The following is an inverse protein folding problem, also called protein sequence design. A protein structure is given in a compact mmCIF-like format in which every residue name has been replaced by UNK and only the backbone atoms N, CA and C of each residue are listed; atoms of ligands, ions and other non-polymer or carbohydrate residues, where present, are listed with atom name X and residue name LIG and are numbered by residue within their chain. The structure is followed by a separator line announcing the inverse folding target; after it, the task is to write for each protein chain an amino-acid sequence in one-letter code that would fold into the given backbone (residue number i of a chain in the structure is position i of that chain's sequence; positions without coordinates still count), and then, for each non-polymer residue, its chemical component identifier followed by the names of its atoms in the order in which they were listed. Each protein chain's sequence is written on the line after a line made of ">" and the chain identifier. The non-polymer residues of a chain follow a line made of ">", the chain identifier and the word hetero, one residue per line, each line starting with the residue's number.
data_IF_597973225954
#
_entry.id   IF_597973225954
#
_cell.length_a   1.000
_cell.length_b   1.000
_cell.length_c   1.000
_cell.angle_alpha   90.00
_cell.angle_beta   90.00
_cell.angle_gamma   90.00
#
_symmetry.space_group_name_H-M   'P 1'
#
loop_
_entity.id
_entity.type
_entity.pdbx_description
1 polymer ?
#
# COMPACT_ATOMS: atom_id res chain seq x y z
N UNK A 1 64.08 5.92 31.87
CA UNK A 1 63.00 6.67 31.15
C UNK A 1 62.51 6.10 30.00
N UNK A 2 62.29 4.74 29.88
CA UNK A 2 61.29 4.27 28.75
C UNK A 2 59.41 3.90 29.82
N UNK A 3 60.07 3.50 31.00
CA UNK A 3 58.68 3.30 31.67
C UNK A 3 57.81 3.98 31.79
N UNK A 4 57.49 5.06 31.94
CA UNK A 4 56.77 5.88 32.22
C UNK A 4 56.09 6.36 30.70
N UNK A 5 56.52 6.13 29.80
CA UNK A 5 55.59 6.12 28.23
C UNK A 5 54.14 5.04 27.93
N UNK A 6 54.23 4.35 29.26
CA UNK A 6 53.67 2.69 28.75
C UNK A 6 52.41 3.12 29.83
N UNK A 7 52.43 3.59 30.99
CA UNK A 7 51.82 3.88 32.14
C UNK A 7 50.16 4.96 30.93
N UNK A 8 50.50 5.85 30.68
CA UNK A 8 50.03 6.89 30.14
C UNK A 8 49.67 6.43 29.14
N UNK A 9 49.48 5.30 28.10
CA UNK A 9 49.02 4.79 26.83
C UNK A 9 48.45 3.84 27.43
N UNK A 10 47.92 2.96 28.35
CA UNK A 10 47.11 2.10 28.80
C UNK A 10 45.55 2.92 29.61
N UNK A 11 46.23 4.34 30.14
CA UNK A 11 44.90 5.11 30.48
C UNK A 11 44.09 5.48 29.77
N UNK A 12 45.13 6.05 28.15
CA UNK A 12 44.22 6.26 27.42
C UNK A 12 43.30 5.23 26.84
N UNK A 13 43.76 4.22 26.76
CA UNK A 13 43.53 3.15 26.03
C UNK A 13 42.21 2.63 26.74
N UNK A 14 41.98 2.43 28.28
CA UNK A 14 41.29 2.18 29.13
C UNK A 14 39.91 3.51 29.14
N UNK A 15 40.08 4.26 28.83
CA UNK A 15 39.13 5.49 28.81
C UNK A 15 38.66 4.99 27.78
N UNK A 16 39.03 4.86 26.35
CA UNK A 16 38.39 5.12 25.17
C UNK A 16 37.73 3.94 25.38
N UNK A 17 38.00 2.45 26.09
CA UNK A 17 36.96 0.98 26.23
C UNK A 17 35.92 1.75 27.31
N UNK A 18 35.77 2.32 28.17
CA UNK A 18 35.22 2.90 28.83
C UNK A 18 34.33 3.84 28.28
N UNK A 19 34.57 4.88 27.73
CA UNK A 19 33.51 5.78 26.62
C UNK A 19 33.30 5.18 25.84
N UNK A 20 33.60 3.45 25.16
CA UNK A 20 32.94 2.79 24.05
C UNK A 20 31.75 2.15 24.54
N UNK A 21 31.74 1.26 25.68
CA UNK A 21 31.39 0.66 26.38
C UNK A 21 29.87 0.78 26.79
N UNK A 22 29.32 2.57 26.59
CA UNK A 22 28.03 2.69 26.61
C UNK A 22 27.40 3.68 25.66
N UNK A 23 28.31 3.49 24.02
CA UNK A 23 27.54 3.41 22.76
C UNK A 23 25.81 2.62 23.06
N UNK A 24 24.89 3.30 23.37
CA UNK A 24 23.36 2.44 23.46
C UNK A 24 22.76 1.95 22.09
N UNK A 25 22.83 0.46 22.08
CA UNK A 25 22.39 -0.82 20.55
C UNK A 25 21.33 0.32 20.13
N UNK A 26 21.94 0.98 19.00
CA UNK A 26 20.37 1.39 18.56
C UNK A 26 19.91 0.28 17.61
N UNK A 27 19.06 -0.24 17.88
CA UNK A 27 18.61 -1.50 16.95
C UNK A 27 17.41 -0.74 15.58
N UNK A 28 18.22 -0.85 14.85
CA UNK A 28 18.09 -0.61 13.31
C UNK A 28 16.64 -1.72 12.63
N UNK A 29 15.80 -1.11 12.74
CA UNK A 29 14.48 -2.50 11.91
C UNK A 29 15.04 -2.30 10.39
N UNK A 30 14.27 -3.71 10.10
CA UNK A 30 14.49 -3.51 8.98
C UNK A 30 13.43 -3.31 7.94
N UNK A 31 13.40 -3.19 6.58
CA UNK A 31 11.67 -2.75 6.02
C UNK A 31 10.74 -4.20 6.32
N UNK A 32 9.70 -3.88 6.47
CA UNK A 32 8.45 -5.32 6.38
C UNK A 32 8.70 -6.08 7.33
N UNK A 33 9.28 -6.01 8.56
CA UNK A 33 9.84 -6.77 9.72
C UNK A 33 9.04 -6.09 10.59
N UNK A 34 8.55 -7.03 11.66
CA UNK A 34 7.45 -6.35 12.68
C UNK A 34 8.46 -5.86 14.28
N UNK A 35 8.57 -4.66 13.92
CA UNK A 35 9.44 -4.20 15.47
C UNK A 35 8.34 -4.26 16.62
N UNK A 36 9.05 -4.64 17.74
CA UNK A 36 8.25 -4.50 19.58
C UNK A 36 9.12 -4.19 20.16
N UNK A 37 8.47 -2.90 20.63
CA UNK A 37 9.34 -1.88 21.70
C UNK A 37 8.52 -2.21 23.00
N UNK A 38 9.10 -2.17 23.82
CA UNK A 38 8.71 -2.49 25.52
C UNK A 38 8.29 -1.55 25.93
N UNK A 39 7.28 -1.61 26.94
CA UNK A 39 7.24 -0.12 27.10
C UNK A 39 7.55 0.54 28.14
N UNK A 40 8.85 0.14 28.55
CA UNK A 40 9.74 0.73 30.37
C UNK A 40 11.03 0.96 29.77
N UNK A 41 11.37 0.62 28.16
CA UNK A 41 12.80 1.09 27.45
C UNK A 41 12.45 2.59 27.67
N UNK A 42 13.45 3.35 28.32
CA UNK A 42 13.41 4.41 28.06
C UNK A 42 15.33 4.36 26.78
N UNK A 43 14.68 3.37 25.89
CA UNK A 43 16.08 3.38 24.93
C UNK A 43 15.15 4.09 23.42
N UNK A 44 16.44 5.03 22.87
CA UNK A 44 15.78 5.44 21.74
C UNK A 44 15.81 4.74 20.35
N UNK A 45 14.65 4.43 19.97
CA UNK A 45 14.98 3.19 18.63
C UNK A 45 15.26 4.37 17.37
N UNK A 46 15.29 3.22 16.35
CA UNK A 46 15.57 4.11 14.75
C UNK A 46 15.06 3.16 13.63
N UNK A 47 14.41 3.73 13.21
CA UNK A 47 14.04 3.57 12.20
C UNK A 47 14.79 4.19 10.68
N UNK A 48 15.14 3.32 9.75
CA UNK A 48 15.97 3.85 8.52
C UNK A 48 16.00 3.29 7.45
N UNK A 49 15.33 3.99 5.96
CA UNK A 49 15.69 3.70 5.10
C UNK A 49 16.77 4.16 4.20
N UNK A 50 17.02 3.62 2.62
CA UNK A 50 17.68 3.70 2.08
C UNK A 50 17.99 5.22 1.69
N UNK A 51 18.93 5.79 0.86
CA UNK A 51 18.84 6.96 -0.04
C UNK A 51 17.89 6.95 -1.22
N UNK A 52 17.23 7.96 -1.05
CA UNK A 52 15.57 8.47 -1.92
C UNK A 52 14.59 7.37 -1.15
N UNK A 53 14.23 6.62 -0.25
CA UNK A 53 13.28 5.89 0.34
C UNK A 53 13.01 6.85 1.41
N UNK A 54 11.65 6.74 1.75
CA UNK A 54 11.26 7.28 3.58
C UNK A 54 10.07 5.86 3.70
N UNK A 55 10.49 6.34 4.93
CA UNK A 55 9.97 5.27 6.67
C UNK A 55 8.38 5.69 5.92
N UNK A 56 7.33 4.59 5.80
CA UNK A 56 6.41 4.27 5.98
C UNK A 56 5.36 3.79 7.03
N UNK A 57 4.84 3.88 7.74
CA UNK A 57 4.57 3.18 9.10
C UNK A 57 3.23 2.63 8.12
N UNK A 58 3.09 1.06 8.14
CA UNK A 58 1.93 0.40 8.04
C UNK A 58 1.19 0.11 8.88
N UNK A 59 1.47 -0.54 10.34
CA UNK A 59 1.01 -0.56 11.54
C UNK A 59 1.65 -0.23 12.14
N UNK A 60 1.04 0.72 13.63
CA UNK A 60 1.43 0.57 14.51
C UNK A 60 0.16 0.90 15.95
N UNK A 61 0.21 -0.24 16.52
CA UNK A 61 -0.86 -0.67 17.36
C UNK A 61 0.38 -0.26 19.04
N UNK A 62 -0.27 -0.28 20.22
CA UNK A 62 0.33 0.51 21.30
C UNK A 62 -0.81 -0.76 22.39
N UNK A 63 -0.94 -1.27 23.29
CA UNK A 63 -1.21 -2.15 24.34
C UNK A 63 -0.69 -3.34 24.64
N UNK A 64 -1.09 -4.18 25.12
CA UNK A 64 -1.14 -5.51 25.67
C UNK A 64 -1.35 -6.67 24.42
N UNK A 65 0.06 -7.28 24.19
CA UNK A 65 0.35 -8.62 23.86
C UNK A 65 0.60 -9.45 23.62
N UNK A 66 0.09 -10.68 24.08
CA UNK A 66 0.01 -11.97 24.17
C UNK A 66 1.51 -12.47 23.40
N UNK A 67 1.79 -12.24 22.45
CA UNK A 67 2.62 -13.24 21.90
C UNK A 67 4.37 -12.02 21.44
N UNK A 68 4.26 -11.23 22.80
CA UNK A 68 5.47 -10.12 22.48
C UNK A 68 6.82 -10.96 23.06
N UNK A 69 7.85 -10.96 22.42
CA UNK A 69 8.99 -11.17 23.21
C UNK A 69 9.31 -10.23 24.48
N UNK A 70 8.48 -9.30 25.20
CA UNK A 70 9.02 -8.45 26.03
C UNK A 70 8.33 -8.96 27.35
N UNK A 71 7.53 -10.30 27.23
CA UNK A 71 7.29 -10.57 28.42
C UNK A 71 7.22 -12.76 28.43
N UNK A 72 8.43 -13.12 29.30
CA UNK A 72 8.88 -14.75 29.22
C UNK A 72 7.79 -15.44 29.72
N UNK A 73 6.47 -14.50 30.65
CA UNK A 73 6.14 -14.97 31.89
C UNK A 73 4.70 -15.33 31.98
N UNK A 74 3.79 -15.23 30.68
CA UNK A 74 2.53 -15.13 30.40
C UNK A 74 2.02 -16.22 30.41
N UNK A 75 2.29 -17.63 30.87
CA UNK A 75 1.66 -18.89 30.49
C UNK A 75 0.36 -19.18 30.66
N UNK A 76 -0.61 -18.92 29.59
CA UNK A 76 -1.98 -19.78 29.72
C UNK A 76 -3.19 -18.50 29.94
N UNK A 77 -3.53 -17.35 30.28
CA UNK A 77 -4.58 -16.40 30.29
C UNK A 77 -5.09 -16.39 28.59
N UNK A 78 -6.71 -16.81 28.94
CA UNK A 78 -7.43 -16.56 27.66
C UNK A 78 -7.95 -15.05 27.98
N UNK A 79 -7.48 -14.02 28.11
CA UNK A 79 -8.18 -12.94 28.24
C UNK A 79 -8.01 -11.75 27.54
N UNK A 80 -9.12 -10.85 26.95
CA UNK A 80 -8.89 -10.24 25.73
C UNK A 80 -8.11 -9.31 25.64
N UNK A 81 -7.76 -8.85 24.66
CA UNK A 81 -6.70 -7.95 24.10
C UNK A 81 -6.95 -6.73 24.34
N UNK A 82 -6.07 -5.80 24.75
CA UNK A 82 -6.18 -4.56 24.84
C UNK A 82 -5.12 -3.37 24.18
N UNK A 83 -5.58 -3.27 23.01
CA UNK A 83 -4.80 -2.75 21.95
C UNK A 83 -5.27 -1.22 21.20
N UNK A 84 -4.77 -0.68 21.42
CA UNK A 84 -5.50 0.94 20.47
C UNK A 84 -4.30 1.09 19.32
N UNK A 85 -4.55 1.17 17.76
CA UNK A 85 -4.00 1.80 16.88
C UNK A 85 -3.62 3.46 17.27
N UNK A 86 -2.33 3.48 17.20
CA UNK A 86 -1.88 4.79 16.90
C UNK A 86 -0.92 5.29 15.85
N UNK A 87 -1.18 4.22 14.74
CA UNK A 87 -0.75 4.50 13.18
C UNK A 87 -0.74 6.15 13.01
N UNK A 88 -1.55 7.44 13.40
CA UNK A 88 -1.56 8.51 13.26
C UNK A 88 -0.84 8.83 13.84
N UNK A 89 -0.34 8.86 15.22
CA UNK A 89 0.23 9.73 15.70
C UNK A 89 2.10 9.18 15.52
N UNK A 90 2.00 8.04 15.19
CA UNK A 90 3.61 7.59 14.92
C UNK A 90 3.84 8.14 13.21
N UNK A 91 2.62 8.09 12.45
CA UNK A 91 2.81 8.47 11.04
C UNK A 91 3.20 9.88 10.97
N UNK A 92 2.83 11.02 12.02
CA UNK A 92 3.28 12.52 12.16
C UNK A 92 4.68 12.58 12.89
N UNK A 93 5.25 11.21 13.41
CA UNK A 93 6.82 11.47 14.06
C UNK A 93 7.86 11.09 12.86
N UNK A 94 7.24 9.58 12.29
CA UNK A 94 8.05 9.43 11.54
C UNK A 94 7.90 8.80 9.78
N UNK A 95 6.69 8.82 9.44
CA UNK A 95 6.36 8.66 8.20
C UNK A 95 6.73 9.93 7.15
N UNK A 96 7.45 9.86 5.88
CA UNK A 96 7.87 10.53 4.96
C UNK A 96 9.15 10.88 5.40
N UNK A 97 10.18 10.37 6.40
CA UNK A 97 11.60 10.89 7.16
C UNK A 97 12.35 9.48 6.18
N UNK A 98 13.55 9.43 5.94
CA UNK A 98 14.64 8.60 5.54
C UNK A 98 14.74 8.22 7.12
N UNK A 99 14.92 8.67 8.08
CA UNK A 99 15.61 8.27 9.49
C UNK A 99 14.63 8.84 9.94
N UNK A 100 13.99 7.87 11.25
CA UNK A 100 13.16 8.45 12.27
C UNK A 100 13.86 7.91 13.78
N UNK A 101 13.68 8.71 14.69
CA UNK A 101 14.46 8.52 15.90
C UNK A 101 13.26 8.85 17.33
N UNK A 102 13.27 7.98 17.82
CA UNK A 102 11.90 8.53 18.91
C UNK A 102 11.95 7.57 19.71
N UNK A 103 11.31 7.77 21.03
CA UNK A 103 11.68 7.19 22.78
C UNK A 103 10.28 6.95 22.90
N UNK A 104 9.81 5.39 22.81
CA UNK A 104 8.06 5.25 23.24
C UNK A 104 8.30 5.05 25.00
N UNK A 105 7.12 4.82 25.29
CA UNK A 105 5.97 5.39 24.75
C UNK A 105 5.92 6.81 24.37
N UNK A 106 5.66 7.26 23.37
CA UNK A 106 5.88 9.02 23.74
C UNK A 106 4.62 9.52 24.34
N UNK A 107 4.38 10.67 24.55
CA UNK A 107 2.79 11.44 25.58
C UNK A 107 1.90 11.51 24.72
N UNK A 108 2.27 11.45 23.48
CA UNK A 108 0.84 11.61 22.39
C UNK A 108 0.37 10.43 22.11
N UNK A 109 1.45 8.68 21.98
CA UNK A 109 0.69 8.13 21.93
C UNK A 109 -0.09 7.00 23.45
N UNK A 110 0.83 7.67 24.92
CA UNK A 110 -0.20 7.26 25.70
C UNK A 110 -1.44 7.69 25.75
N UNK A 111 -1.55 9.46 25.49
CA UNK A 111 -2.90 10.19 25.53
C UNK A 111 -3.90 9.58 24.64
N UNK A 112 -3.57 8.69 23.59
CA UNK A 112 -4.23 8.37 22.39
C UNK A 112 -4.75 7.30 22.93
N UNK A 113 -4.09 6.31 23.47
CA UNK A 113 -4.46 5.63 24.34
C UNK A 113 -5.14 5.43 25.28
N UNK A 114 -5.02 5.79 26.08
CA UNK A 114 -5.90 6.58 27.35
C UNK A 114 -7.67 7.24 26.54
N UNK A 115 -7.66 8.38 26.04
CA UNK A 115 -8.81 8.50 24.91
C UNK A 115 -9.56 7.76 24.60
N UNK A 116 -9.04 6.90 23.51
CA UNK A 116 -9.69 6.17 22.47
C UNK A 116 -10.03 4.29 23.05
N UNK A 117 -9.01 4.08 24.19
CA UNK A 117 -9.49 2.93 24.89
C UNK A 117 -10.17 2.89 26.11
N UNK A 118 -11.08 1.42 25.67
CA UNK A 118 -12.58 1.47 27.01
C UNK A 118 -12.03 -0.16 27.79
N UNK A 119 -10.54 -0.29 27.67
CA UNK A 119 -10.28 -1.22 28.46
C UNK A 119 -10.32 -1.45 29.87
N UNK A 120 -11.00 -2.30 30.26
CA UNK A 120 -11.34 -2.23 31.67
C UNK A 120 -9.75 -1.58 32.55
N UNK A 121 -10.16 -1.31 33.99
CA UNK A 121 -8.84 -0.37 34.72
C UNK A 121 -7.93 -1.86 35.22
N UNK A 122 -8.88 -3.25 34.80
CA UNK A 122 -7.31 -4.37 35.35
C UNK A 122 -6.38 -4.19 34.13
N UNK A 123 -7.22 -3.91 32.95
CA UNK A 123 -6.38 -4.02 31.68
C UNK A 123 -5.09 -2.92 31.57
N UNK A 124 -5.20 -1.92 32.31
CA UNK A 124 -4.86 -0.51 31.92
C UNK A 124 -3.58 -0.52 32.65
N UNK A 125 -3.08 -1.21 33.49
CA UNK A 125 -1.98 -1.88 35.44
C UNK A 125 -1.03 -2.62 34.76
N UNK A 126 -1.10 -3.39 33.18
CA UNK A 126 -0.36 -4.31 32.65
C UNK A 126 0.63 -3.81 31.79
N UNK A 127 2.16 -4.00 31.51
CA UNK A 127 3.01 -3.44 30.74
C UNK A 127 2.12 -3.54 29.34
N UNK A 128 2.23 -2.07 28.80
CA UNK A 128 2.18 -1.80 27.23
C UNK A 128 3.06 -1.70 26.55
N UNK A 129 3.26 -2.54 25.44
CA UNK A 129 4.10 -2.78 24.54
C UNK A 129 3.55 -1.74 23.08
N UNK A 130 4.64 -1.20 22.33
CA UNK A 130 4.13 -0.73 20.93
C UNK A 130 4.93 -1.32 20.19
N UNK A 131 4.13 -1.81 18.91
CA UNK A 131 4.67 -2.70 18.09
C UNK A 131 4.29 -2.03 16.83
N UNK A 132 5.17 -2.27 15.89
CA UNK A 132 5.44 -1.42 14.70
C UNK A 132 5.92 -1.80 13.45
N UNK A 133 5.14 -2.04 12.75
CA UNK A 133 5.64 -2.60 11.28
C UNK A 133 5.52 -1.12 10.62
N UNK A 134 6.79 -1.39 9.95
CA UNK A 134 6.85 -0.13 9.07
C UNK A 134 7.91 -0.81 7.31
N UNK A 135 7.37 0.13 6.21
CA UNK A 135 8.29 -0.50 4.78
C UNK A 135 8.89 0.99 4.54
N UNK A 136 10.17 0.84 3.56
CA UNK A 136 10.55 1.86 2.69
C UNK A 136 10.08 2.22 1.50
N UNK A 137 9.75 3.44 1.19
CA UNK A 137 8.87 3.84 -0.26
C UNK A 137 10.14 4.46 -0.79
N UNK A 138 10.39 3.86 -2.25
CA UNK A 138 11.08 5.35 -2.71
C UNK A 138 10.49 5.65 -3.37
N UNK A 139 11.16 7.14 -3.61
CA UNK A 139 10.39 8.63 -3.88
C UNK A 139 11.04 9.32 -4.49
N UNK A 140 10.72 9.87 -5.58
CA UNK A 140 11.66 10.86 -6.03
C UNK A 140 11.37 11.89 -5.41
N UNK A 141 12.50 12.26 -5.12
CA UNK A 141 13.37 13.76 -3.74
C UNK A 141 13.14 15.47 -4.99
N UNK A 142 12.25 15.90 -4.20
CA UNK A 142 12.41 17.40 -5.18
C UNK A 142 13.42 18.01 -4.44
N UNK A 143 14.56 18.65 -4.99
CA UNK A 143 15.61 19.52 -4.37
C UNK A 143 15.02 20.45 -3.73
N UNK A 144 15.47 20.09 -2.35
CA UNK A 144 14.83 22.00 -1.70
C UNK A 144 16.23 23.19 -1.87
N UNK A 145 17.10 22.82 -2.86
CA UNK A 145 18.35 23.67 -2.58
C UNK A 145 18.89 24.02 -4.16
N UNK A 146 19.21 25.25 -4.58
CA UNK A 146 18.62 26.48 -4.42
C UNK A 146 17.26 26.30 -4.80
N UNK A 147 16.97 27.58 -4.30
CA UNK A 147 14.78 27.46 -4.45
C UNK A 147 14.89 28.06 -5.88
N UNK A 148 14.75 27.44 -6.78
CA UNK A 148 14.62 27.31 -8.41
C UNK A 148 13.04 27.88 -8.60
N UNK A 149 13.03 29.41 -9.12
CA UNK A 149 11.54 29.50 -9.73
C UNK A 149 11.19 28.45 -10.77
N UNK A 150 12.22 27.87 -11.34
CA UNK A 150 11.77 26.89 -12.41
C UNK A 150 10.85 25.80 -11.86
N UNK A 151 9.95 24.89 -12.12
CA UNK A 151 9.36 23.72 -11.93
C UNK A 151 10.35 22.67 -11.76
N UNK A 152 10.26 21.83 -10.81
CA UNK A 152 10.54 20.32 -10.86
C UNK A 152 10.09 19.79 -11.65
N UNK A 153 10.88 19.36 -12.68
CA UNK A 153 10.00 18.51 -13.88
C UNK A 153 10.24 16.83 -13.55
N UNK A 154 8.99 16.14 -13.38
CA UNK A 154 9.12 14.91 -13.28
C UNK A 154 8.75 13.99 -14.77
N UNK A 155 9.73 13.35 -15.13
CA UNK A 155 9.29 13.15 -16.33
C UNK A 155 8.80 11.14 -16.19
N UNK A 156 7.58 11.06 -16.21
CA UNK A 156 7.47 9.52 -15.94
C UNK A 156 7.96 8.51 -16.78
N UNK A 157 9.07 8.68 -18.20
CA UNK A 157 9.44 8.17 -18.84
C UNK A 157 10.87 7.36 -17.83
N UNK A 158 11.37 8.41 -16.70
CA UNK A 158 12.36 7.70 -16.13
C UNK A 158 12.00 7.27 -14.30
N UNK A 159 11.47 7.68 -14.23
CA UNK A 159 10.42 7.28 -13.18
C UNK A 159 9.58 6.16 -12.98
N UNK A 160 8.60 5.70 -14.17
CA UNK A 160 7.61 5.32 -13.90
C UNK A 160 6.67 5.35 -14.35
N UNK A 161 5.57 4.43 -14.34
CA UNK A 161 4.03 4.60 -14.75
C UNK A 161 3.07 4.94 -12.95
N UNK A 162 4.41 4.48 -12.02
CA UNK A 162 3.69 4.93 -10.51
C UNK A 162 4.83 5.64 -9.82
N UNK A 163 4.96 6.36 -9.56
CA UNK A 163 5.73 6.59 -8.16
C UNK A 163 5.08 7.57 -7.31
N UNK A 164 5.97 7.91 -6.23
CA UNK A 164 5.34 8.44 -5.16
C UNK A 164 6.20 9.92 -4.84
N UNK A 165 5.97 11.20 -4.95
CA UNK A 165 6.92 12.30 -4.62
C UNK A 165 6.87 13.18 -3.82
N UNK A 166 7.70 12.96 -2.54
CA UNK A 166 8.40 13.35 -1.40
C UNK A 166 8.51 15.09 -1.44
N UNK A 167 7.47 15.52 -0.90
CA UNK A 167 7.48 17.35 -1.05
C UNK A 167 7.95 17.60 0.71
N UNK A 168 9.33 17.26 0.90
CA UNK A 168 9.93 17.63 2.04
C UNK A 168 11.04 18.55 2.13
N UNK A 169 10.76 19.56 2.35
CA UNK A 169 11.63 20.84 2.55
C UNK A 169 11.76 21.81 3.82
N UNK A 170 12.29 21.09 4.79
CA UNK A 170 12.54 22.38 5.73
C UNK A 170 12.79 23.65 5.85
N UNK A 171 13.60 24.45 4.40
CA UNK A 171 14.01 25.34 4.08
C UNK A 171 12.05 25.54 3.41
N UNK A 172 11.48 26.07 3.96
CA UNK A 172 10.58 27.52 3.48
C UNK A 172 10.76 27.89 2.16
N UNK A 173 10.65 27.05 0.86
CA UNK A 173 10.77 27.25 -0.19
C UNK A 173 9.41 26.96 -1.51
N UNK A 174 8.65 27.99 -1.98
CA UNK A 174 7.33 27.51 -2.31
C UNK A 174 7.86 26.12 -3.90
N UNK A 175 7.88 25.19 -3.50
CA UNK A 175 8.19 23.81 -5.00
C UNK A 175 6.63 23.93 -5.71
N UNK A 176 7.49 24.26 -6.67
CA UNK A 176 6.14 23.54 -7.60
C UNK A 176 6.75 22.42 -8.64
N UNK A 177 6.25 21.75 -8.55
CA UNK A 177 6.22 20.02 -9.32
C UNK A 177 5.41 20.37 -10.43
N UNK A 178 6.29 20.01 -12.10
CA UNK A 178 5.48 19.97 -13.26
C UNK A 178 4.99 18.11 -13.37
N UNK A 179 4.77 17.39 -13.35
CA UNK A 179 4.16 16.21 -14.12
C UNK A 179 4.37 16.08 -15.62
N UNK A 180 4.91 15.85 -16.20
CA UNK A 180 4.23 15.40 -17.59
C UNK A 180 4.84 13.81 -17.98
N UNK A 181 3.60 13.06 -18.68
CA UNK A 181 3.58 12.09 -19.11
C UNK A 181 3.60 12.64 -21.03
N UNK A 182 3.32 11.33 -21.82
CA UNK A 182 3.09 11.20 -23.20
C UNK A 182 1.55 11.69 -23.34
N UNK A 183 1.92 11.95 -24.59
CA UNK A 183 0.14 12.75 -24.99
C UNK A 183 -0.65 11.39 -25.17
N UNK A 184 -2.13 11.79 -24.66
CA UNK A 184 -3.36 10.79 -24.61
C UNK A 184 -3.42 10.20 -23.10
N UNK A 185 -1.96 10.25 -22.08
CA UNK A 185 -2.19 9.63 -21.07
C UNK A 185 -2.58 10.58 -20.18
N UNK A 186 -2.96 9.77 -18.95
CA UNK A 186 -3.41 10.49 -17.62
C UNK A 186 -2.79 10.48 -16.16
N UNK A 187 -3.33 11.07 -15.58
CA UNK A 187 -2.64 11.21 -14.01
C UNK A 187 -3.94 10.67 -12.98
N UNK A 188 -3.94 9.94 -12.00
CA UNK A 188 -4.66 9.65 -11.01
C UNK A 188 -3.50 9.60 -9.72
N UNK A 189 -3.56 10.88 -9.31
CA UNK A 189 -3.32 11.88 -8.48
C UNK A 189 -4.26 11.10 -6.64
N UNK A 190 -3.02 10.41 -5.76
CA UNK A 190 -3.65 10.71 -4.36
C UNK A 190 -3.03 11.08 -3.47
N UNK A 191 -3.32 11.59 -2.42
CA UNK A 191 -2.34 12.13 -1.42
C UNK A 191 -2.38 10.81 -0.26
N UNK A 192 -1.43 10.72 -0.02
CA UNK A 192 -0.82 10.15 1.65
C UNK A 192 -0.75 11.24 2.53
N UNK A 193 -1.49 11.93 3.41
CA UNK A 193 -1.22 12.66 4.18
C UNK A 193 -0.78 11.98 5.92
N UNK A 194 0.29 12.29 6.49
CA UNK A 194 0.70 12.23 7.11
C UNK A 194 0.61 13.17 8.33
N UNK A 195 0.14 14.40 8.70
CA UNK A 195 -0.50 14.51 9.46
C UNK A 195 -2.18 14.24 9.68
N UNK A 196 -2.48 13.64 9.22
CA UNK A 196 -3.82 12.76 9.40
C UNK A 196 -4.03 12.89 10.87
N UNK A 197 -5.30 13.12 10.92
CA UNK A 197 -5.70 12.18 12.67
C UNK A 197 -7.40 11.93 12.74
N UNK A 198 -7.64 10.44 13.34
CA UNK A 198 -8.71 10.16 13.19
C UNK A 198 -9.57 10.76 13.19
N UNK A 199 -9.76 11.49 14.52
CA UNK A 199 -10.41 12.20 15.50
C UNK A 199 -10.93 13.61 15.40
N UNK A 200 -10.39 13.67 14.30
CA UNK A 200 -10.64 15.23 13.37
C UNK A 200 -10.87 15.25 12.07
N UNK A 201 -12.52 16.10 11.81
CA UNK A 201 -12.93 16.47 10.68
C UNK A 201 -12.82 17.67 10.41
N UNK A 202 -12.14 18.10 10.76
CA UNK A 202 -11.83 19.47 10.23
C UNK A 202 -12.25 20.19 8.88
N UNK A 203 -12.72 21.56 9.04
CA UNK A 203 -12.77 21.82 7.97
C UNK A 203 -11.69 22.74 7.14
N UNK A 204 -11.00 22.38 5.99
CA UNK A 204 -9.83 22.81 5.40
C UNK A 204 -9.51 24.35 5.45
N UNK A 205 -9.56 24.78 6.30
CA UNK A 205 -9.38 26.30 6.84
C UNK A 205 -8.11 26.80 6.11
N UNK A 206 -6.88 26.20 5.45
CA UNK A 206 -5.71 26.41 5.15
C UNK A 206 -5.29 25.20 4.35
N UNK A 207 -5.20 25.90 2.78
CA UNK A 207 -4.48 24.22 1.84
C UNK A 207 -2.86 24.73 1.96
N UNK A 208 -2.04 23.31 2.25
CA UNK A 208 -0.64 23.09 1.73
C UNK A 208 -0.04 23.11 0.82
N UNK A 209 -1.10 22.54 -0.32
CA UNK A 209 -0.75 22.42 -1.40
C UNK A 209 -1.86 22.76 -2.61
N UNK A 210 -1.64 23.47 -4.01
CA UNK A 210 -2.55 23.74 -5.19
C UNK A 210 -2.34 22.78 -6.31
N UNK A 211 -3.29 21.76 -6.64
CA UNK A 211 -3.23 20.87 -8.01
C UNK A 211 -3.62 21.95 -8.96
N UNK A 212 -3.25 22.09 -10.41
CA UNK A 212 -3.75 22.39 -11.09
C UNK A 212 -3.39 21.39 -12.23
N UNK A 213 -4.80 21.42 -12.96
CA UNK A 213 -5.04 20.37 -14.70
C UNK A 213 -5.74 21.26 -15.20
N UNK A 214 -4.47 22.24 -16.28
CA UNK A 214 -5.18 22.75 -16.89
C UNK A 214 -5.85 24.02 -16.39
N UNK A 215 -7.37 24.71 -16.47
CA UNK A 215 -7.70 25.53 -15.76
C UNK A 215 -8.23 24.79 -14.71
N UNK A 216 -8.28 23.79 -14.62
CA UNK A 216 -9.07 22.90 -13.10
C UNK A 216 -8.05 23.30 -11.73
N UNK A 217 -8.29 24.54 -10.38
CA UNK A 217 -7.27 24.23 -9.29
C UNK A 217 -8.28 23.28 -7.78
N UNK A 218 -7.32 23.03 -7.75
CA UNK A 218 -7.74 22.09 -6.50
C UNK A 218 -6.70 22.39 -5.51
N UNK A 219 -7.47 22.74 -4.35
CA UNK A 219 -6.99 23.14 -3.08
C UNK A 219 -6.28 21.96 -1.82
N UNK A 220 -5.48 21.34 -1.66
CA UNK A 220 -5.01 20.30 -0.91
C UNK A 220 -4.82 20.55 0.45
N UNK A 221 -5.28 19.66 1.19
CA UNK A 221 -5.87 20.34 2.76
C UNK A 221 -4.93 18.91 3.46
N UNK A 222 -4.46 19.45 4.94
CA UNK A 222 -3.80 18.66 5.54
C UNK A 222 -5.04 18.13 7.03
N UNK A 223 -5.05 17.00 7.28
CA UNK A 223 -5.05 16.85 8.76
C UNK A 223 -6.61 16.08 8.74
N UNK A 224 -6.94 15.85 7.37
CA UNK A 224 -8.32 14.85 7.09
C UNK A 224 -8.18 13.96 8.63
N UNK A 225 -9.60 13.20 8.61
CA UNK A 225 -9.99 12.03 9.21
C UNK A 225 -9.38 10.64 8.42
N UNK A 226 -8.88 10.82 7.27
CA UNK A 226 -8.31 9.39 6.20
C UNK A 226 -6.70 9.91 6.19
N UNK A 227 -5.88 8.83 6.16
CA UNK A 227 -4.67 8.77 5.60
C UNK A 227 -4.22 8.99 4.22
N UNK A 228 -5.44 8.42 3.21
CA UNK A 228 -5.16 8.66 2.07
C UNK A 228 -6.59 9.11 1.04
N UNK A 229 -6.43 10.06 0.54
CA UNK A 229 -7.12 10.50 -0.05
C UNK A 229 -6.68 10.75 -1.83
N UNK A 230 -7.88 10.31 -2.96
CA UNK A 230 -7.93 11.51 -4.13
C UNK A 230 -8.40 12.50 -3.97
N UNK A 231 -7.13 12.95 -4.88
CA UNK A 231 -6.81 14.21 -5.20
C UNK A 231 -7.85 14.44 -6.78
N UNK A 232 -7.31 14.03 -7.94
CA UNK A 232 -7.92 14.25 -9.32
C UNK A 232 -7.75 13.18 -10.21
N UNK A 233 -8.35 12.83 -10.61
CA UNK A 233 -8.22 12.27 -12.21
C UNK A 233 -8.14 12.90 -13.27
N UNK A 234 -6.83 12.99 -13.63
CA UNK A 234 -6.35 14.17 -14.45
C UNK A 234 -6.95 14.14 -16.11
N UNK A 235 -7.90 15.63 -16.56
CA UNK A 235 -7.74 14.99 -18.08
C UNK A 235 -6.63 14.91 -19.08
N UNK A 236 -5.68 16.36 -18.80
CA UNK A 236 -4.51 16.52 -19.35
C UNK A 236 -3.42 15.72 -19.47
N UNK A 237 -2.34 15.75 -19.89
CA UNK A 237 -1.05 14.98 -19.74
C UNK A 237 -0.20 15.96 -19.03
N UNK A 238 -0.63 16.62 -18.24
CA UNK A 238 0.52 17.54 -17.56
C UNK A 238 -0.30 18.05 -16.46
N UNK A 239 0.40 18.13 -15.15
CA UNK A 239 -0.23 18.13 -13.62
C UNK A 239 1.08 19.24 -13.50
N UNK A 240 0.33 20.76 -12.80
CA UNK A 240 1.06 21.40 -11.54
C UNK A 240 0.84 21.38 -10.36
N UNK A 241 1.65 21.03 -9.73
CA UNK A 241 1.33 20.99 -7.81
C UNK A 241 2.43 22.09 -7.77
N UNK A 242 1.46 23.18 -6.80
CA UNK A 242 2.46 24.37 -6.35
C UNK A 242 2.07 23.36 -4.24
N UNK A 243 3.31 23.99 -3.85
CA UNK A 243 3.54 23.74 -2.68
C UNK A 243 3.66 25.09 -1.98
N UNK A 244 2.62 25.06 -1.06
CA UNK A 244 2.88 26.42 -0.19
C UNK A 244 3.06 26.27 1.04
N UNK A 245 4.35 27.51 1.05
CA UNK A 245 5.61 27.65 1.92
C UNK A 245 4.89 27.85 3.55
N UNK A 246 5.13 27.15 4.26
CA UNK A 246 4.67 27.66 5.92
C UNK A 246 6.06 27.61 7.11
N UNK A 247 5.17 27.59 7.77
CA UNK A 247 6.05 27.57 8.79
C UNK A 247 6.62 26.26 9.72
N UNK A 248 5.68 25.72 9.55
CA UNK A 248 5.68 24.19 10.13
C UNK A 248 5.81 23.25 8.93
N UNK A 249 6.89 22.47 8.99
CA UNK A 249 7.16 20.96 7.66
C UNK A 249 5.72 20.35 7.38
N UNK A 250 5.35 20.34 6.23
CA UNK A 250 4.25 19.36 6.22
C UNK A 250 5.13 18.16 5.79
N UNK A 251 3.98 16.57 6.07
CA UNK A 251 4.84 15.73 5.49
C UNK A 251 3.51 14.86 4.94
N UNK A 252 3.78 14.49 3.81
CA UNK A 252 2.56 14.28 2.94
C UNK A 252 3.71 13.65 1.63
N UNK A 253 3.08 12.66 1.07
CA UNK A 253 3.20 12.17 -0.16
C UNK A 253 2.39 12.44 -1.11
N UNK A 254 2.44 12.48 -2.44
CA UNK A 254 1.40 12.63 -3.81
C UNK A 254 1.92 11.14 -4.30
N UNK A 255 1.22 10.12 -4.42
CA UNK A 255 1.00 8.85 -5.00
C UNK A 255 0.58 9.19 -6.65
N UNK A 256 1.01 9.14 -7.82
CA UNK A 256 0.67 9.30 -9.06
C UNK A 256 0.75 7.77 -9.76
N UNK A 257 -0.65 7.52 -10.40
CA UNK A 257 -0.29 6.44 -11.31
C UNK A 257 -0.82 7.15 -12.62
N UNK A 258 0.09 7.30 -13.22
CA UNK A 258 -0.31 7.06 -14.89
C UNK A 258 -1.41 5.79 -15.62
N UNK A 259 -1.90 6.26 -15.98
CA UNK A 259 -3.02 5.42 -16.93
C UNK A 259 -3.23 6.16 -18.15
N UNK A 260 -3.94 5.22 -19.07
CA UNK A 260 -3.65 5.66 -21.18
C UNK A 260 -2.99 5.24 -21.56
N UNK A 261 -2.71 4.75 -22.98
CA UNK A 261 -1.83 4.21 -23.23
C UNK A 261 -1.08 5.31 -24.13
N UNK A 262 0.15 5.09 -24.61
CA UNK A 262 1.24 6.03 -24.94
C UNK A 262 1.30 5.48 -26.82
N UNK A 263 1.02 6.27 -27.39
CA UNK A 263 0.92 6.25 -28.56
C UNK A 263 1.85 5.39 -29.37
N UNK A 264 1.52 4.35 -30.05
CA UNK A 264 1.81 3.16 -30.33
C UNK A 264 2.89 3.81 -31.35
N UNK A 265 3.76 2.71 -31.73
CA UNK A 265 5.02 3.22 -33.08
C UNK A 265 3.96 3.68 -34.07
N UNK A 266 4.25 4.83 -35.17
CA UNK A 266 3.75 4.93 -36.39
C UNK A 266 4.05 4.12 -37.14
N UNK A 267 3.16 3.23 -38.07
CA UNK A 267 3.77 2.60 -39.90
C UNK A 267 3.78 4.24 -40.45
N UNK A 268 4.91 3.79 -41.36
CA UNK A 268 5.45 4.93 -42.91
C UNK A 268 4.08 5.09 -43.40
N UNK A 269 3.60 6.27 -44.08
CA UNK A 269 2.29 6.66 -44.42
C UNK A 269 1.29 5.82 -44.11
N UNK A 270 1.09 6.69 -42.79
CA UNK A 270 -0.30 6.34 -41.67
C UNK A 270 -0.40 7.87 -41.21
N UNK A 271 -1.79 7.90 -40.86
CA UNK A 271 -2.43 9.11 -39.96
C UNK A 271 -3.62 8.31 -38.95
N UNK A 272 -3.43 8.95 -37.99
CA UNK A 272 -3.83 8.29 -36.52
C UNK A 272 -5.31 9.42 -36.65
N UNK A 273 -6.21 8.69 -36.39
CA UNK A 273 -7.52 9.37 -35.91
C UNK A 273 -8.08 8.96 -34.16
N UNK A 274 -8.30 9.19 -33.49
CA UNK A 274 -8.75 9.36 -32.52
C UNK A 274 -10.02 8.88 -32.11
N UNK A 275 -10.09 7.97 -31.62
CA UNK A 275 -11.86 7.15 -31.45
C UNK A 275 -12.34 7.69 -29.66
N UNK A 276 -13.52 7.42 -29.66
CA UNK A 276 -13.62 7.96 -27.73
C UNK A 276 -13.13 6.98 -27.08
N UNK A 277 -12.69 5.37 -27.20
CA UNK A 277 -12.45 4.45 -26.62
C UNK A 277 -10.97 3.71 -27.15
N UNK A 278 -10.21 4.25 -27.93
CA UNK A 278 -9.24 4.25 -29.06
C UNK A 278 -8.58 5.26 -29.97
N UNK A 279 -7.84 4.32 -30.80
CA UNK A 279 -7.23 5.04 -31.83
C UNK A 279 -7.61 3.88 -33.12
N UNK A 280 -7.70 4.88 -34.71
CA UNK A 280 -8.20 4.00 -35.61
C UNK A 280 -6.49 4.92 -36.65
N UNK A 281 -5.58 3.77 -37.38
CA UNK A 281 -4.69 3.68 -38.13
C UNK A 281 -4.94 3.64 -39.13
N UNK A 282 -4.93 4.89 -40.30
CA UNK A 282 -5.70 4.69 -41.82
C UNK A 282 -4.20 4.75 -42.46
N UNK A 283 -3.95 3.92 -43.26
CA UNK A 283 -2.85 3.95 -44.25
C UNK A 283 -3.18 4.95 -45.39
N UNK A 284 -2.38 5.62 -45.74
CA UNK A 284 -2.27 6.82 -46.83
C UNK A 284 -2.01 6.41 -48.29
N UNK A 285 -1.85 5.14 -48.70
CA UNK A 285 -1.47 3.88 -49.96
C UNK A 285 -2.07 3.02 -49.94
N UNK A 286 -2.99 2.67 -49.06
CA UNK A 286 -3.49 1.28 -48.60
C UNK A 286 -5.23 2.08 -48.11
N UNK A 287 -6.30 1.13 -48.57
CA UNK A 287 -7.69 1.48 -47.69
C UNK A 287 -7.58 0.27 -46.41
N UNK A 288 -6.23 -0.17 -46.05
CA UNK A 288 -6.49 -1.04 -44.79
C UNK A 288 -6.58 0.18 -43.75
N UNK A 289 -7.04 -0.22 -42.94
CA UNK A 289 -7.32 0.57 -41.45
C UNK A 289 -7.34 -0.50 -40.14
N UNK A 290 -6.16 0.06 -39.15
CA UNK A 290 -5.78 -1.33 -37.64
C UNK A 290 -6.61 0.23 -36.89
N UNK A 291 -7.70 -0.69 -36.14
CA UNK A 291 -8.21 -0.16 -35.06
C UNK A 291 -7.77 -1.19 -33.58
N UNK A 292 -7.31 0.12 -32.91
CA UNK A 292 -6.88 -0.07 -31.44
C UNK A 292 -7.12 0.24 -30.25
N UNK A 293 -7.81 -0.39 -29.53
CA UNK A 293 -8.61 -0.14 -28.21
C UNK A 293 -7.65 -0.04 -27.11
N UNK A 294 -7.71 1.11 -26.29
CA UNK A 294 -6.78 1.22 -25.28
C UNK A 294 -7.46 0.53 -24.07
N UNK A 295 -6.91 -0.68 -23.51
CA UNK A 295 -7.19 -1.25 -22.16
C UNK A 295 -5.95 -1.34 -21.01
N UNK A 296 -6.53 -0.21 -20.27
CA UNK A 296 -5.70 0.06 -18.96
C UNK A 296 -4.05 0.69 -19.31
N UNK A 297 -3.21 0.45 -19.83
CA UNK A 297 -1.97 0.91 -20.18
C UNK A 297 -1.61 0.39 -21.41
N UNK A 298 -2.35 -0.73 -22.03
CA UNK A 298 -2.11 -1.15 -23.24
C UNK A 298 -2.70 -1.41 -24.08
N UNK A 299 -2.13 -1.04 -25.82
CA UNK A 299 -3.27 -0.68 -26.90
C UNK A 299 -3.62 -2.64 -27.08
N UNK A 300 -4.70 -2.76 -27.00
CA UNK A 300 -5.43 -4.11 -28.12
C UNK A 300 -6.19 -4.02 -29.26
N UNK A 301 -5.49 -4.87 -30.39
CA UNK A 301 -5.64 -4.83 -31.72
C UNK A 301 -4.72 -5.39 -32.27
N UNK A 302 -5.12 -5.06 -33.64
CA UNK A 302 -3.69 -6.11 -34.71
C UNK A 302 -3.27 -5.12 -35.36
N UNK A 303 -1.86 -4.27 -35.21
CA UNK A 303 -1.18 -3.44 -35.78
C UNK A 303 -0.60 -3.66 -36.66
N UNK A 304 -0.54 -3.51 -38.13
CA UNK A 304 -0.23 -3.79 -39.61
C UNK A 304 0.56 -2.55 -40.15
N UNK A 305 1.37 -3.27 -41.57
CA UNK A 305 2.33 -2.30 -42.16
C UNK A 305 1.23 -1.64 -43.11
N UNK A 306 1.50 -0.34 -43.50
CA UNK A 306 0.92 0.31 -44.14
C UNK A 306 1.61 0.24 -46.01
N UNK A 307 2.29 -0.66 -45.77
CA UNK A 307 3.47 -1.14 -47.45
C UNK A 307 2.29 -0.99 -48.14
N UNK A 308 1.72 -0.79 -49.24
CA UNK A 308 1.58 -0.83 -50.43
C UNK A 308 1.63 -2.29 -51.11
N UNK A 309 0.42 -3.16 -50.68
CA UNK A 309 0.43 -4.16 -51.00
C UNK A 309 0.89 -4.05 -52.49
N UNK A 310 1.74 -4.76 -53.52
CA UNK A 310 1.15 -5.11 -54.82
C UNK A 310 0.09 -6.02 -55.12
N UNK A 311 -0.48 -5.18 -55.87
CA UNK A 311 -2.16 -5.57 -56.02
C UNK A 311 -2.42 -7.12 -56.09
N UNK A 312 -2.58 -7.66 -55.63
CA UNK A 312 -1.90 -9.10 -55.55
C UNK A 312 -4.02 -9.94 -55.51
N UNK A 313 -4.24 -10.08 -57.27
CA UNK A 313 -4.85 -10.15 -57.46
C UNK A 313 -5.58 -11.52 -56.20
N UNK A 314 -7.60 -10.87 -56.24
CA UNK A 314 -8.30 -11.19 -56.57
C UNK A 314 -8.13 -13.15 -55.72
N UNK A 315 -7.83 -12.99 -53.81
CA UNK A 315 -7.75 -13.92 -53.22
C UNK A 315 -9.17 -14.83 -53.25
N UNK A 316 -9.53 -15.42 -54.44
CA UNK A 316 -10.41 -16.60 -54.63
C UNK A 316 -10.78 -17.25 -53.13
N UNK A 317 -11.51 -16.93 -52.41
CA UNK A 317 -12.19 -17.72 -51.25
C UNK A 317 -12.40 -19.34 -51.58
N UNK A 318 -11.16 -19.89 -51.41
CA UNK A 318 -11.67 -21.47 -51.95
C UNK A 318 -12.35 -21.35 -50.81
N UNK A 319 -13.95 -22.13 -50.85
CA UNK A 319 -14.83 -22.48 -50.39
C UNK A 319 -14.40 -23.19 -49.43
N UNK A 320 -13.95 -23.15 -47.97
CA UNK A 320 -14.43 -23.60 -46.80
C UNK A 320 -14.51 -25.91 -47.09
N UNK A 321 -13.89 -26.43 -47.57
CA UNK A 321 -13.78 -27.93 -47.99
C UNK A 321 -15.04 -27.97 -46.79
N UNK A 322 -16.24 -28.88 -47.16
CA UNK A 322 -17.10 -29.21 -46.39
C UNK A 322 -16.77 -30.35 -45.22
N UNK A 323 -15.76 -30.90 -45.61
CA UNK A 323 -15.14 -31.91 -44.49
C UNK A 323 -14.19 -30.95 -43.57
N UNK A 324 -13.86 -29.69 -43.21
CA UNK A 324 -13.14 -29.49 -42.48
C UNK A 324 -14.21 -28.82 -41.71
N UNK A 325 -15.24 -28.36 -41.80
CA UNK A 325 -16.48 -28.23 -40.78
C UNK A 325 -17.07 -29.12 -40.17
N UNK A 326 -17.62 -30.45 -40.77
CA UNK A 326 -18.02 -31.67 -40.27
C UNK A 326 -16.80 -32.22 -39.05
N UNK A 327 -15.45 -32.25 -39.39
CA UNK A 327 -14.54 -32.53 -38.38
C UNK A 327 -14.69 -31.85 -36.90
N UNK A 328 -14.92 -30.51 -36.99
CA UNK A 328 -14.69 -29.39 -36.38
C UNK A 328 -15.70 -29.72 -35.21
N UNK A 329 -17.26 -29.47 -35.82
CA UNK A 329 -18.22 -30.15 -34.78
C UNK A 329 -18.27 -31.40 -34.56
N UNK A 330 -17.81 -32.48 -35.10
CA UNK A 330 -17.26 -33.91 -34.01
C UNK A 330 -16.48 -33.18 -33.31
N UNK A 331 -15.26 -32.90 -33.31
CA UNK A 331 -14.59 -32.74 -32.06
C UNK A 331 -14.96 -31.58 -31.13
N UNK A 332 -16.22 -30.50 -31.31
CA UNK A 332 -16.29 -30.38 -30.62
C UNK A 332 -17.54 -31.02 -29.47
N UNK A 333 -18.50 -31.97 -30.23
CA UNK A 333 -19.13 -33.19 -29.36
C UNK A 333 -18.04 -33.97 -28.73
N UNK A 334 -17.56 -34.36 -28.96
CA UNK A 334 -16.64 -35.00 -28.65
C UNK A 334 -16.21 -34.56 -26.77
N UNK A 335 -15.23 -32.77 -26.94
CA UNK A 335 -15.11 -32.05 -25.96
C UNK A 335 -15.67 -32.20 -24.74
N UNK A 336 -17.49 -31.50 -25.14
CA UNK A 336 -18.33 -31.60 -24.27
C UNK A 336 -18.94 -32.88 -23.67
N UNK A 337 -18.93 -34.13 -24.53
CA UNK A 337 -19.22 -35.73 -23.94
C UNK A 337 -18.18 -35.67 -23.04
N UNK A 338 -17.11 -35.63 -22.94
CA UNK A 338 -16.27 -35.97 -22.41
C UNK A 338 -15.23 -35.43 -21.09
N UNK A 339 -15.39 -33.78 -21.19
CA UNK A 339 -14.26 -33.31 -20.29
C UNK A 339 -16.10 -32.39 -19.40
N UNK A 340 -17.12 -32.28 -19.81
CA UNK A 340 -18.33 -31.93 -19.09
C UNK A 340 -18.06 -33.24 -17.63
N UNK A 341 -18.63 -34.00 -18.13
CA UNK A 341 -18.83 -35.29 -16.53
C UNK A 341 -17.93 -35.27 -16.38
N UNK A 342 -16.27 -35.54 -16.68
CA UNK A 342 -15.04 -35.77 -15.95
C UNK A 342 -14.49 -34.72 -14.92
N UNK A 343 -15.02 -33.37 -15.68
CA UNK A 343 -14.57 -32.15 -14.19
C UNK A 343 -15.95 -32.12 -12.81
N UNK A 344 -17.23 -32.40 -13.42
CA UNK A 344 -18.15 -32.69 -12.64
C UNK A 344 -17.67 -33.59 -11.50
N UNK A 345 -17.73 -34.73 -12.07
CA UNK A 345 -16.81 -36.57 -11.24
C UNK A 345 -15.87 -35.54 -10.54
N UNK A 346 -14.54 -34.84 -11.28
CA UNK A 346 -13.30 -34.10 -10.23
C UNK A 346 -13.70 -33.45 -8.87
N UNK A 347 -14.54 -33.18 -9.73
CA UNK A 347 -14.98 -31.33 -8.66
C UNK A 347 -15.78 -32.45 -7.26
N UNK A 348 -17.07 -32.93 -7.47
CA UNK A 348 -17.25 -34.01 -6.37
C UNK A 348 -16.18 -35.36 -5.82
N UNK A 349 -15.65 -35.52 -6.79
CA UNK A 349 -14.51 -36.32 -5.40
C UNK A 349 -13.46 -35.59 -4.94
N UNK A 350 -13.23 -34.44 -5.68
CA UNK A 350 -12.46 -33.52 -4.44
C UNK A 350 -13.36 -32.52 -3.17
N UNK A 351 -14.69 -32.54 -3.82
CA UNK A 351 -15.41 -32.39 -2.11
C UNK A 351 -15.36 -33.48 -1.17
N UNK A 352 -15.92 -34.38 -1.56
CA UNK A 352 -15.79 -35.51 -0.98
C UNK A 352 -14.01 -35.72 -0.12
N UNK A 353 -13.32 -35.92 -0.63
CA UNK A 353 -12.00 -35.78 0.09
C UNK A 353 -11.48 -34.77 1.00
N UNK A 354 -12.55 -33.94 0.92
CA UNK A 354 -11.94 -32.48 2.15
C UNK A 354 -13.60 -32.76 3.02
N UNK A 355 -14.07 -33.61 2.71
CA UNK A 355 -15.07 -33.73 4.01
C UNK A 355 -14.75 -34.83 4.77
N UNK A 356 -14.29 -35.97 4.16
CA UNK A 356 -13.22 -36.91 4.95
C UNK A 356 -11.96 -36.42 5.86
N UNK A 357 -11.24 -34.89 5.10
CA UNK A 357 -10.34 -34.72 5.93
C UNK A 357 -10.41 -34.12 7.17
N UNK A 358 -11.75 -33.30 7.08
CA UNK A 358 -11.99 -32.68 8.58
C UNK A 358 -12.66 -33.38 9.52
N UNK A 359 -12.73 -34.70 9.22
CA UNK A 359 -12.92 -35.80 10.38
C UNK A 359 -11.59 -36.69 10.53
N UNK A 360 -10.74 -36.46 10.13
CA UNK A 360 -9.20 -36.88 10.33
C UNK A 360 -8.43 -35.72 11.01
N UNK A 361 -8.77 -34.46 10.83
CA UNK A 361 -7.84 -33.38 11.41
C UNK A 361 -8.42 -33.24 13.29
N UNK A 362 -9.10 -33.86 13.25
CA UNK A 362 -9.53 -33.62 14.88
C UNK A 362 -9.18 -34.77 15.79
N UNK A 363 -8.41 -35.82 15.03
CA UNK A 363 -8.00 -36.92 15.75
C UNK A 363 -6.35 -37.33 15.79
N UNK A 364 -5.99 -35.71 16.02
CA UNK A 364 -4.73 -35.88 16.17
C UNK A 364 -4.28 -36.18 18.08
N UNK A 365 -3.32 -37.05 18.22
CA UNK A 365 -3.27 -37.30 19.81
C UNK A 365 -2.30 -36.47 20.16
N UNK A 366 -2.74 -35.36 21.17
CA UNK A 366 -1.09 -34.73 21.85
C UNK A 366 0.05 -35.41 21.90
N UNK A 367 1.24 -34.95 21.87
CA UNK A 367 2.78 -35.90 21.90
C UNK A 367 2.53 -35.14 23.44
N UNK A 368 2.46 -36.41 24.19
CA UNK A 368 2.93 -36.63 25.31
C UNK A 368 4.53 -36.73 25.72
N UNK A 369 5.23 -36.03 25.93
CA UNK A 369 6.36 -35.48 26.88
C UNK A 369 6.08 -35.14 27.66
N UNK A 370 5.91 -36.34 28.76
CA UNK A 370 5.69 -36.25 30.16
C UNK A 370 7.03 -36.47 30.55
N UNK A 371 7.75 -35.75 31.43
CA UNK A 371 8.95 -35.53 32.35
C UNK A 371 8.38 -35.99 33.61
N UNK A 372 8.21 -36.86 34.55
CA UNK A 372 8.07 -37.49 35.81
C UNK A 372 8.51 -36.23 36.61
N UNK A 373 7.92 -35.53 37.45
CA UNK A 373 8.14 -35.17 38.62
C UNK A 373 7.02 -35.16 40.06
N UNK A 374 7.69 -35.99 40.58
CA UNK A 374 6.90 -37.00 41.56
C UNK A 374 6.42 -35.71 42.67
N UNK A 375 5.05 -35.43 42.79
CA UNK A 375 4.54 -34.70 44.13
C UNK A 375 3.29 -35.28 44.36
N UNK A 376 2.70 -35.70 45.02
CA UNK A 376 1.87 -37.08 45.74
C UNK A 376 0.96 -35.27 46.81
N UNK A 377 -0.48 -35.35 45.92
CA UNK A 377 -1.14 -35.10 47.17
C UNK A 377 -3.00 -35.33 46.14
N UNK A 378 -3.52 -36.37 47.15
CA UNK A 378 -4.96 -36.56 46.73
C UNK A 378 -5.99 -35.62 46.80
N UNK A 379 -7.22 -35.34 45.94
CA UNK A 379 -8.41 -35.23 46.47
C UNK A 379 -9.33 -34.51 44.75
N UNK A 380 -10.55 -35.68 44.98
CA UNK A 380 -11.28 -36.49 44.08
C UNK A 380 -11.57 -35.13 42.82
N UNK A 381 -11.83 -35.54 41.44
CA UNK A 381 -12.56 -34.93 40.71
C UNK A 381 -14.03 -34.88 40.49
N UNK A 382 -14.44 -33.58 40.54
CA UNK A 382 -15.82 -33.99 40.07
C UNK A 382 -16.71 -33.92 38.37
N UNK A 383 -17.84 -34.65 38.22
CA UNK A 383 -17.93 -34.90 37.07
C UNK A 383 -18.64 -33.39 36.00
N UNK A 384 -18.19 -33.50 34.85
CA UNK A 384 -18.09 -32.67 34.07
C UNK A 384 -19.98 -32.53 33.10
N UNK A 385 -20.71 -32.04 34.07
CA UNK A 385 -21.94 -31.13 33.05
C UNK A 385 -22.02 -31.07 31.36
N UNK A 386 -22.78 -31.56 30.90
CA UNK A 386 -23.10 -31.52 29.42
C UNK A 386 -23.75 -30.21 29.01
N UNK A 387 -23.06 -28.78 28.71
CA UNK A 387 -23.38 -28.20 27.80
C UNK A 387 -23.95 -28.11 26.45
N UNK A 388 -25.19 -27.58 26.25
CA UNK A 388 -25.62 -27.91 24.68
C UNK A 388 -25.41 -26.57 23.69
N UNK A 389 -25.17 -27.25 22.89
CA UNK A 389 -24.96 -26.22 21.84
C UNK A 389 -26.50 -25.60 21.53
N UNK A 390 -26.75 -24.53 21.56
CA UNK A 390 -27.71 -23.41 21.23
C UNK A 390 -26.98 -22.70 20.12
N UNK A 391 -27.51 -22.93 18.77
CA UNK A 391 -27.32 -21.82 17.30
C UNK A 391 -27.74 -20.64 17.63
N UNK A 392 -26.68 -19.52 17.83
CA UNK A 392 -27.71 -18.25 17.28
C UNK A 392 -26.69 -17.75 16.55
N UNK A 393 -27.32 -17.75 15.57
CA UNK A 393 -27.34 -16.95 14.13
C UNK A 393 -27.42 -15.58 14.37
N UNK A 394 -25.81 -14.71 14.05
CA UNK A 394 -26.27 -13.64 14.18
C UNK A 394 -26.58 -13.06 12.28
N UNK A 395 -27.27 -12.70 12.27
CA UNK A 395 -27.83 -11.59 10.91
C UNK A 395 -26.78 -10.74 10.96
N UNK A 396 -26.29 -10.22 9.85
CA UNK A 396 -25.62 -9.03 9.79
C UNK A 396 -26.47 -7.81 9.27
N UNK A 397 -26.03 -6.74 9.94
CA UNK A 397 -26.89 -5.81 9.16
C UNK A 397 -26.80 -5.07 7.69
N UNK A 398 -27.92 -5.17 7.35
CA UNK A 398 -27.42 -4.14 5.47
C UNK A 398 -26.95 -3.06 5.86
N UNK A 399 -25.87 -2.76 4.79
CA UNK A 399 -25.53 -1.76 4.62
C UNK A 399 -26.25 -0.45 3.40
N UNK A 400 -26.95 0.18 3.89
CA UNK A 400 -28.10 1.27 3.07
C UNK A 400 -27.18 1.88 2.14
N UNK A 401 -27.28 1.77 0.95
CA UNK A 401 -26.99 2.61 0.06
C UNK A 401 -27.28 3.83 0.22
N UNK A 402 -26.45 4.74 0.12
CA UNK A 402 -26.20 6.54 0.46
C UNK A 402 -26.50 6.26 -1.20
N UNK A 403 -27.60 6.91 -1.84
CA UNK A 403 -27.73 7.40 -3.24
C UNK A 403 -27.50 8.90 -3.03
N UNK A 404 -26.86 9.71 -3.85
CA UNK A 404 -25.83 11.04 -3.81
C UNK A 404 -26.71 11.67 -5.43
N UNK A 405 -26.96 12.94 -4.61
CA UNK A 405 -28.30 13.57 -5.86
C UNK A 405 -26.98 13.98 -6.81
N UNK A 406 -27.37 14.01 -8.39
CA UNK A 406 -27.52 14.43 -9.17
C UNK A 406 -27.68 15.46 -9.64
N UNK A 407 -26.68 16.84 -9.05
CA UNK A 407 -27.54 18.12 -9.39
C UNK A 407 -26.71 18.63 -11.42
N UNK A 408 -27.86 19.00 -11.52
CA UNK A 408 -28.47 19.40 -13.03
C UNK A 408 -27.60 20.89 -13.36
N UNK A 409 -27.11 21.37 -13.17
CA UNK A 409 -26.79 23.03 -13.43
C UNK A 409 -26.56 22.94 -14.83
N UNK A 410 -27.87 23.73 -15.53
CA UNK A 410 -27.70 24.17 -16.61
C UNK A 410 -27.18 25.37 -17.34
N UNK A 411 -26.52 24.96 -18.64
CA UNK A 411 -25.90 26.78 -19.29
C UNK A 411 -27.57 27.26 -19.26
N UNK A 412 -26.52 28.70 -18.62
CA UNK A 412 -27.30 29.90 -19.59
C UNK A 412 -25.83 30.54 -20.76
N UNK A 413 -26.41 30.27 -22.26
CA UNK A 413 -25.66 31.20 -23.16
C UNK A 413 -26.40 32.12 -22.88
N UNK A 414 -25.70 33.69 -22.85
CA UNK A 414 -25.98 35.01 -23.37
C UNK A 414 -24.82 35.46 -24.27
N UNK A 415 -25.83 36.10 -25.13
CA UNK A 415 -24.81 36.92 -26.02
C UNK A 415 -23.84 37.39 -25.67
#
# INVERSE_FOLDING_TARGET
>A
MLERKYCSFFIILTIIQLVSGRLNQIQIGQPGSVLEFCGNSAEEHQLQCSPNEVIIIEMADYGDFKDGGCDVSSINRKKERCVVSVIDKLDKICSGKQICRFIPPTTDVIQAYESRNNCPDELKAFRKDLRVIFRCLSVVETPCSPCRDSPFMVDTKRFGDSASLSAFCEDSCPTSVHLVTSQRRQFNLTLLDFGWDSDNSGECDQPFSQVRDGQRKISVCQGGNRRRHHIITSSANSLHIEIIKRKTPYRFLFEYHVFGCKLPPMPANSRVKTTKDGIVIECLTSDHKFELICVGSSWVGMLGDCRAEPKSQTSSSKPISTTATIILVICAAIIIAFVIPTSVLYVVNRRMRRSLQKEYAFAQPCPSNYTKSTTIYTTRPAPCDRMDHNNHIYEMPNYDVIDVPYDHQRRSVMT
#
